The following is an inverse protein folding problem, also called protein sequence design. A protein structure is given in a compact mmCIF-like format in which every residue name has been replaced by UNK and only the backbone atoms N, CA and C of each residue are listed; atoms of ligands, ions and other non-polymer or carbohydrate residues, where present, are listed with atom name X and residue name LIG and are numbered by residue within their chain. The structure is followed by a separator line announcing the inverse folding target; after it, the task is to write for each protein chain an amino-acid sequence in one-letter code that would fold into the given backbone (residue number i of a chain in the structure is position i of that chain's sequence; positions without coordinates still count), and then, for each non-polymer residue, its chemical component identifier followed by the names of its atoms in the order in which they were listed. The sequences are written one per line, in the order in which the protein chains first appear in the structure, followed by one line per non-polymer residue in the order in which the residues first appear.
data_IF_330460738834
#
_entry.id   IF_330460738834
#
_cell.length_a   1.000
_cell.length_b   1.000
_cell.length_c   1.000
_cell.angle_alpha   90.00
_cell.angle_beta   90.00
_cell.angle_gamma   90.00
#
_symmetry.space_group_name_H-M   'P 1'
#
loop_
_entity.id
_entity.type
_entity.pdbx_description
1 polymer ?
#
# COMPACT_ATOMS: atom_id res chain seq x y z
N UNK A 1 23.66 -24.60 7.36
CA UNK A 1 24.07 -23.63 6.80
C UNK A 1 24.22 -22.39 7.43
N UNK A 2 25.18 -21.64 7.37
CA UNK A 2 25.39 -19.99 7.30
C UNK A 2 24.78 -19.06 6.33
N UNK A 3 24.27 -18.07 6.18
CA UNK A 3 23.44 -17.36 5.52
C UNK A 3 24.50 -16.88 4.48
N UNK A 4 23.52 -17.08 3.25
CA UNK A 4 25.07 -16.97 1.79
C UNK A 4 25.01 -15.27 1.28
N UNK A 5 24.34 -14.68 2.66
CA UNK A 5 24.62 -12.88 2.44
C UNK A 5 25.46 -12.15 2.86
N UNK A 6 26.65 -11.66 2.19
CA UNK A 6 27.48 -10.94 3.07
C UNK A 6 27.25 -9.78 3.98
N UNK A 7 25.66 -9.16 4.73
CA UNK A 7 25.40 -8.64 5.21
C UNK A 7 24.25 -9.10 6.14
N UNK A 8 24.43 -8.88 7.53
CA UNK A 8 22.91 -8.92 8.31
C UNK A 8 22.04 -8.32 8.53
N UNK A 9 20.92 -8.31 8.81
CA UNK A 9 19.67 -7.86 9.18
C UNK A 9 19.99 -6.12 10.19
N UNK A 10 21.02 -6.51 10.79
CA UNK A 10 21.66 -5.47 11.73
C UNK A 10 22.39 -3.97 11.43
N UNK A 11 23.10 -4.88 10.15
CA UNK A 11 23.76 -4.28 8.98
C UNK A 11 23.29 -3.43 8.25
N UNK A 12 21.62 -3.84 7.62
CA UNK A 12 21.05 -3.56 6.71
C UNK A 12 20.10 -2.40 7.51
N UNK A 13 19.84 -2.62 8.67
CA UNK A 13 18.82 -1.64 9.40
C UNK A 13 19.75 -0.24 9.59
N UNK A 14 21.07 -0.51 10.29
CA UNK A 14 21.84 0.80 10.08
C UNK A 14 22.15 1.68 8.52
N UNK A 15 22.47 0.79 7.81
CA UNK A 15 22.11 1.33 6.75
C UNK A 15 21.26 2.23 5.85
N UNK A 16 20.13 1.89 5.90
CA UNK A 16 19.05 2.62 5.47
C UNK A 16 19.02 3.84 6.59
N UNK A 17 18.93 3.34 8.21
CA UNK A 17 18.77 4.47 8.91
C UNK A 17 20.11 5.49 8.32
N UNK A 18 20.94 5.42 7.88
CA UNK A 18 22.30 6.57 7.52
C UNK A 18 21.75 7.17 6.19
N UNK A 19 21.12 6.53 5.18
CA UNK A 19 20.78 7.42 4.11
C UNK A 19 19.41 7.91 4.40
N UNK A 20 18.45 7.62 5.47
CA UNK A 20 17.31 8.42 5.42
C UNK A 20 17.91 9.62 6.68
N UNK A 21 19.01 9.35 7.52
CA UNK A 21 19.18 10.55 7.93
C UNK A 21 20.70 11.27 7.36
N UNK A 22 20.37 11.34 6.09
CA UNK A 22 21.48 12.26 5.53
C UNK A 22 22.87 11.85 5.71
N UNK A 23 23.43 11.23 6.39
CA UNK A 23 24.71 10.55 6.73
C UNK A 23 25.51 10.26 5.53
N UNK A 24 24.89 9.41 4.88
CA UNK A 24 25.46 8.95 3.04
C UNK A 24 24.37 8.69 2.61
N UNK A 25 24.67 9.09 1.09
CA UNK A 25 24.00 8.68 -0.37
C UNK A 25 23.38 7.32 -0.35
N UNK A 26 22.91 6.92 -0.95
CA UNK A 26 22.67 5.31 -1.11
C UNK A 26 23.56 4.91 -1.66
N UNK A 27 24.37 5.14 -2.74
CA UNK A 27 25.42 4.53 -3.39
C UNK A 27 26.79 4.41 -2.57
N UNK A 28 26.56 5.60 -1.53
CA UNK A 28 28.00 5.56 -0.98
C UNK A 28 27.84 4.76 0.58
N UNK A 29 26.37 4.22 1.03
CA UNK A 29 25.86 3.54 2.22
C UNK A 29 26.22 1.81 1.49
N UNK A 30 25.51 1.40 0.53
CA UNK A 30 26.18 0.37 -0.06
C UNK A 30 27.41 -0.36 -0.03
N UNK A 31 28.45 0.56 -0.86
CA UNK A 31 29.93 0.25 -0.38
C UNK A 31 30.54 0.56 0.84
N UNK A 32 29.85 1.57 1.84
CA UNK A 32 30.38 0.95 3.37
C UNK A 32 30.02 0.07 3.76
N UNK A 33 28.43 -0.58 3.49
CA UNK A 33 28.08 -1.92 4.56
C UNK A 33 28.02 -3.10 4.08
N UNK A 34 28.92 -3.29 2.60
CA UNK A 34 29.08 -4.04 1.58
C UNK A 34 27.50 -4.59 1.06
N UNK A 35 26.32 -3.80 1.06
CA UNK A 35 25.05 -4.09 1.16
C UNK A 35 25.11 -4.10 -0.87
N UNK A 36 24.14 -4.98 -1.48
CA UNK A 36 24.08 -4.92 -3.14
C UNK A 36 22.82 -3.52 -3.16
N UNK A 37 23.16 -2.43 -4.01
CA UNK A 37 22.67 -1.13 -3.94
C UNK A 37 21.16 -1.54 -4.59
N UNK A 38 20.99 -2.24 -5.12
CA UNK A 38 20.03 -2.73 -5.32
C UNK A 38 18.86 -3.16 -4.35
N UNK A 39 19.43 -4.35 -3.12
CA UNK A 39 18.90 -4.78 -2.14
C UNK A 39 18.94 -3.21 -1.15
N UNK A 40 19.40 -2.65 -1.10
CA UNK A 40 19.64 -1.34 -0.24
C UNK A 40 18.26 -0.26 -0.64
N UNK A 41 18.16 0.06 -1.87
CA UNK A 41 17.27 0.86 -2.57
C UNK A 41 15.97 0.52 -2.18
N UNK A 42 15.38 -1.16 -2.30
CA UNK A 42 14.28 -2.16 -1.93
C UNK A 42 13.77 -1.39 -0.69
N UNK A 43 15.01 -1.36 -0.04
CA UNK A 43 14.67 -1.31 1.75
C UNK A 43 14.57 -0.16 2.09
N UNK A 44 14.62 1.25 1.48
CA UNK A 44 14.77 2.34 1.46
C UNK A 44 13.60 2.92 0.91
N UNK A 45 13.23 2.50 0.09
CA UNK A 45 11.60 3.05 -1.08
C UNK A 45 10.59 1.97 0.20
N UNK A 46 10.71 0.58 1.17
CA UNK A 46 9.93 0.47 2.00
C UNK A 46 9.66 1.09 2.99
N UNK A 47 10.83 1.58 3.44
CA UNK A 47 11.21 2.42 4.93
C UNK A 47 11.03 4.52 4.81
N UNK A 48 10.94 4.21 3.70
CA UNK A 48 9.95 6.17 3.49
C UNK A 48 8.77 5.87 3.47
N UNK A 49 8.57 6.90 4.82
CA UNK A 49 7.05 6.75 5.61
C UNK A 49 6.26 7.38 4.58
N UNK A 50 6.08 7.64 3.58
CA UNK A 50 5.02 8.41 2.79
C UNK A 50 4.64 6.73 1.47
N UNK A 51 5.32 5.50 1.30
CA UNK A 51 5.55 4.52 0.90
C UNK A 51 4.46 3.67 1.23
N UNK A 52 3.33 3.62 1.46
CA UNK A 52 1.91 2.46 1.97
C UNK A 52 1.91 1.47 0.40
N UNK A 53 3.25 0.88 0.14
CA UNK A 53 3.12 -0.45 -0.89
C UNK A 53 1.61 -1.19 -0.41
N UNK A 54 0.50 -0.89 -0.61
CA UNK A 54 -0.64 -1.72 -0.36
C UNK A 54 0.08 -3.04 -1.88
N UNK A 55 -0.28 -3.69 -1.51
CA UNK A 55 -0.07 -5.07 -2.35
C UNK A 55 -0.71 -4.50 -3.77
N UNK A 56 -0.10 -3.99 -5.17
CA UNK A 56 -0.47 -3.67 -6.33
C UNK A 56 -1.38 -4.93 -6.53
N UNK A 57 -2.60 -5.32 -6.42
CA UNK A 57 -3.14 -5.94 -7.03
C UNK A 57 -2.70 -6.73 -8.59
N UNK A 58 -2.14 -7.81 -9.19
CA UNK A 58 -2.50 -7.93 -10.51
C UNK A 58 -3.35 -8.51 -11.23
N UNK A 59 -4.35 -7.37 -10.96
CA UNK A 59 -5.60 -7.48 -11.83
C UNK A 59 -6.40 -6.44 -12.27
N UNK A 60 -7.39 -6.43 -13.15
CA UNK A 60 -8.15 -5.18 -13.38
C UNK A 60 -8.11 -4.26 -12.26
N UNK A 61 -7.99 -2.81 -12.46
CA UNK A 61 -8.10 -2.01 -11.66
C UNK A 61 -9.55 -1.96 -11.01
N UNK A 62 -9.25 -1.92 -9.76
CA UNK A 62 -10.85 -1.87 -8.88
C UNK A 62 -11.67 -0.51 -9.67
N UNK A 63 -13.05 -0.77 -10.30
CA UNK A 63 -13.95 0.11 -11.08
C UNK A 63 -14.16 1.20 -9.64
N UNK A 64 -14.08 0.74 -8.03
CA UNK A 64 -14.63 1.63 -7.24
C UNK A 64 -13.27 2.61 -6.76
N UNK A 65 -13.45 3.72 -6.82
CA UNK A 65 -12.08 4.17 -6.23
C UNK A 65 -11.65 3.63 -4.59
N UNK A 66 -10.63 3.79 -4.06
CA UNK A 66 -10.37 3.07 -2.68
C UNK A 66 -11.05 3.28 -1.58
N UNK A 67 -11.05 4.61 -1.59
CA UNK A 67 -12.16 5.09 -0.98
C UNK A 67 -13.87 5.27 -0.27
N UNK A 68 -14.22 4.50 -1.55
CA UNK A 68 -15.61 4.09 -1.78
C UNK A 68 -15.54 2.74 -0.91
N UNK A 69 -14.71 1.81 -1.68
CA UNK A 69 -14.22 0.35 -1.44
C UNK A 69 -14.37 -0.10 0.39
N UNK A 70 -13.11 1.03 0.90
CA UNK A 70 -13.19 0.93 2.24
C UNK A 70 -14.09 1.07 2.84
N UNK A 71 -15.59 1.94 2.43
CA UNK A 71 -16.65 2.06 2.88
C UNK A 71 -17.31 1.08 2.73
N UNK A 72 -17.54 0.68 1.66
CA UNK A 72 -18.32 -0.48 1.25
C UNK A 72 -17.76 -1.90 2.14
N UNK A 73 -16.04 -2.16 2.59
CA UNK A 73 -15.95 -3.19 3.43
C UNK A 73 -16.39 -3.10 4.84
N UNK A 74 -16.21 -1.96 5.41
CA UNK A 74 -16.85 -1.39 6.84
C UNK A 74 -18.44 -1.48 6.53
N UNK A 75 -19.16 -1.23 5.86
CA UNK A 75 -20.40 -1.91 5.86
C UNK A 75 -20.66 -3.19 5.96
N UNK A 76 -20.31 -3.80 5.36
CA UNK A 76 -20.58 -5.29 5.06
C UNK A 76 -20.06 -6.03 6.56
N UNK A 77 -18.88 -5.53 6.99
CA UNK A 77 -18.69 -5.79 8.54
C UNK A 77 -19.61 -5.85 9.44
N UNK A 78 -20.26 -4.44 9.40
CA UNK A 78 -21.32 -3.64 10.29
C UNK A 78 -22.47 -4.79 10.00
N UNK A 79 -22.94 -4.80 8.60
CA UNK A 79 -23.86 -6.03 8.68
C UNK A 79 -23.51 -7.47 8.78
N UNK A 80 -22.64 -7.67 9.33
CA UNK A 80 -22.42 -8.89 9.68
C UNK A 80 -22.02 -8.91 11.24
N UNK A 81 -21.88 -8.03 12.05
CA UNK A 81 -21.96 -7.68 13.58
C UNK A 81 -23.36 -7.73 14.05
N UNK A 82 -24.17 -7.14 12.99
CA UNK A 82 -25.66 -7.47 13.22
C UNK A 82 -25.96 -8.53 12.92
N UNK A 83 -25.46 -9.27 12.61
CA UNK A 83 -26.11 -10.94 12.34
C UNK A 83 -26.97 -10.91 11.26
N UNK A 84 -26.56 -9.63 10.17
CA UNK A 84 -27.62 -9.65 8.40
C UNK A 84 -26.14 -10.27 7.73
N UNK A 85 -25.70 -11.19 7.81
CA UNK A 85 -24.80 -11.21 6.43
C UNK A 85 -25.09 -10.92 5.00
N UNK A 86 -24.94 -9.82 4.60
CA UNK A 86 -25.04 -9.56 3.11
C UNK A 86 -24.34 -10.24 1.92
N UNK A 87 -25.03 -10.47 1.07
CA UNK A 87 -24.87 -11.67 -0.35
C UNK A 87 -24.27 -10.61 -1.41
N UNK A 88 -23.54 -11.28 -2.05
CA UNK A 88 -22.49 -10.64 -3.69
C UNK A 88 -24.07 -9.64 -3.89
N UNK A 89 -25.28 -10.01 -4.27
CA UNK A 89 -26.46 -9.61 -4.85
C UNK A 89 -26.40 -8.00 -4.14
N UNK A 90 -26.49 -7.65 -3.05
CA UNK A 90 -26.84 -6.74 -1.98
C UNK A 90 -25.00 -5.80 -1.87
N UNK A 91 -24.15 -6.62 -1.96
CA UNK A 91 -22.76 -5.61 -1.83
C UNK A 91 -22.75 -5.20 -3.62
N UNK A 92 -22.91 -5.71 -4.52
CA UNK A 92 -22.97 -5.39 -6.13
C UNK A 92 -24.20 -3.92 -6.32
N UNK A 93 -24.83 -3.99 -5.38
CA UNK A 93 -26.42 -2.97 -5.84
C UNK A 93 -25.74 -2.16 -4.74
N UNK A 94 -25.33 -2.06 -3.59
CA UNK A 94 -24.22 -1.13 -2.88
C UNK A 94 -23.43 0.06 -3.77
N UNK A 95 -22.44 -0.83 -4.06
CA UNK A 95 -21.56 -0.78 -4.76
C UNK A 95 -22.13 0.24 -6.42
N UNK A 96 -22.93 -0.29 -7.10
CA UNK A 96 -23.40 0.67 -8.09
C UNK A 96 -24.04 2.08 -7.56
N UNK A 97 -24.76 1.84 -6.44
CA UNK A 97 -25.40 3.24 -5.58
C UNK A 97 -24.44 4.12 -5.26
N UNK A 98 -23.15 3.46 -4.93
CA UNK A 98 -21.90 4.21 -4.63
C UNK A 98 -21.69 5.07 -6.07
N UNK A 99 -21.70 4.45 -6.94
CA UNK A 99 -20.65 4.87 -8.30
C UNK A 99 -22.07 5.80 -8.67
N UNK A 100 -23.28 5.43 -8.86
CA UNK A 100 -24.14 6.47 -8.89
C UNK A 100 -24.24 7.98 -8.49
N UNK A 101 -23.89 8.02 -7.43
CA UNK A 101 -23.87 9.19 -6.53
C UNK A 101 -22.57 9.91 -6.99
N UNK A 102 -21.13 9.20 -7.06
CA UNK A 102 -19.73 9.94 -7.25
C UNK A 102 -20.35 10.41 -9.03
N UNK A 103 -20.69 9.99 -9.66
CA UNK A 103 -20.96 10.27 -11.34
C UNK A 103 -21.79 11.49 -11.31
N UNK A 104 -23.08 11.16 -10.33
CA UNK A 104 -24.10 12.69 -10.37
C UNK A 104 -23.49 13.64 -9.83
N UNK A 105 -22.75 13.21 -8.81
CA UNK A 105 -21.65 14.83 -7.98
C UNK A 105 -20.50 15.58 -9.37
N UNK A 106 -20.01 14.26 -10.64
CA UNK A 106 -19.11 14.80 -10.92
C UNK A 106 -19.72 15.84 -12.27
N UNK A 107 -20.79 15.48 -12.83
CA UNK A 107 -21.60 16.38 -13.75
C UNK A 107 -22.46 17.04 -12.90
N UNK A 108 -22.39 17.24 -12.41
CA UNK A 108 -23.19 18.53 -11.27
C UNK A 108 -22.59 20.30 -10.93
N UNK A 109 -20.68 19.92 -11.65
CA UNK A 109 -20.14 20.82 -11.30
C UNK A 109 -20.02 21.77 -13.21
N UNK A 110 -20.84 22.21 -13.35
CA UNK A 110 -20.50 23.08 -14.38
C UNK A 110 -22.38 24.11 -14.47
N UNK A 111 -22.27 24.83 -13.86
CA UNK A 111 -23.00 26.22 -13.63
C UNK A 111 -22.43 27.40 -12.44
#
# INVERSE_FOLDING_TARGET
MPPRTPYTQVTMEKAVHDVLSKVHTASTAAQAYGIPSRTLRKHLAKAHPGVIEIPTSFGRAPILPRQYEEDLATWIVGMERDGKPVGYREIVQKANNILDVVHDTTNGTNL
#
